data_IF_195280627946
#
_entry.id   IF_195280627946
#
_cell.length_a   1.000
_cell.length_b   1.000
_cell.length_c   1.000
_cell.angle_alpha   90.00
_cell.angle_beta   90.00
_cell.angle_gamma   90.00
#
_symmetry.space_group_name_H-M   'P 1'
#
loop_
_entity.id
_entity.type
_entity.pdbx_description
1 polymer ?
#
# COMPACT_ATOMS: atom_id res chain seq x y z
N UNK A 1 -6.62 5.24 10.33
CA UNK A 1 -6.04 4.17 10.89
C UNK A 1 -6.88 2.97 10.86
N UNK A 2 -6.16 2.37 9.87
CA UNK A 2 -5.89 0.53 10.12
C UNK A 2 -6.45 0.03 10.89
N UNK A 3 -7.53 -0.51 11.69
CA UNK A 3 -7.71 -1.35 13.06
C UNK A 3 -6.95 -2.34 12.55
N UNK A 4 -5.54 -2.45 12.91
CA UNK A 4 -4.68 -3.58 12.86
C UNK A 4 -4.69 -3.60 14.06
N UNK A 5 -4.37 -4.68 14.98
CA UNK A 5 -3.85 -5.04 16.35
C UNK A 5 -2.19 -4.43 16.17
N UNK A 6 -1.86 -4.44 17.42
CA UNK A 6 -0.39 -4.05 17.65
C UNK A 6 1.01 -4.61 17.10
N UNK A 7 0.36 -5.93 16.96
CA UNK A 7 1.39 -6.60 16.20
C UNK A 7 1.41 -6.58 14.76
N UNK A 8 0.09 -5.86 14.05
CA UNK A 8 -0.29 -6.53 13.06
C UNK A 8 0.34 -4.77 12.15
N UNK A 9 0.29 -3.83 13.14
CA UNK A 9 0.96 -2.45 12.56
C UNK A 9 2.01 -2.59 12.86
N UNK A 10 3.12 -3.45 13.93
CA UNK A 10 4.32 -3.15 13.89
C UNK A 10 4.77 -3.62 12.66
N UNK A 11 4.40 -4.99 12.14
CA UNK A 11 4.63 -5.80 11.16
C UNK A 11 4.62 -4.98 10.26
N UNK A 12 3.40 -4.94 9.66
CA UNK A 12 3.18 -3.23 8.56
C UNK A 12 4.19 -2.00 8.68
N UNK A 13 4.72 -1.48 9.56
CA UNK A 13 5.43 -0.12 9.83
C UNK A 13 7.00 -0.71 9.34
N UNK A 14 7.20 -2.06 9.93
CA UNK A 14 8.58 -2.35 9.48
C UNK A 14 8.67 -2.64 8.29
N UNK A 15 8.01 -3.47 7.45
CA UNK A 15 7.30 -3.58 6.10
C UNK A 15 7.26 -2.19 5.15
N UNK A 16 6.62 -0.80 5.91
CA UNK A 16 7.02 0.33 5.26
C UNK A 16 8.63 0.93 5.31
N UNK A 17 9.03 0.42 6.17
CA UNK A 17 10.08 1.15 6.49
C UNK A 17 11.21 0.57 5.51
N UNK A 18 11.07 -0.67 5.52
CA UNK A 18 12.07 -1.52 4.78
C UNK A 18 11.66 -1.05 3.29
N UNK A 19 10.36 -1.11 2.40
CA UNK A 19 10.42 -0.13 1.45
C UNK A 19 10.92 0.78 1.34
N UNK A 20 10.53 2.05 2.19
CA UNK A 20 11.26 3.67 2.14
C UNK A 20 12.67 3.47 2.42
N UNK A 21 13.35 2.20 2.91
CA UNK A 21 14.91 2.38 3.05
C UNK A 21 15.41 1.52 1.76
N UNK A 22 14.42 1.36 0.80
CA UNK A 22 15.16 0.41 -0.19
C UNK A 22 16.06 0.71 -1.03
N UNK A 23 17.40 -0.27 -1.34
CA UNK A 23 18.44 0.78 -1.87
C UNK A 23 18.32 0.24 -3.62
N UNK A 24 17.51 -0.80 -3.84
CA UNK A 24 17.18 -0.89 -5.66
C UNK A 24 15.79 -0.42 -5.81
N UNK A 25 15.86 -0.78 -7.06
CA UNK A 25 13.82 -0.86 -7.61
C UNK A 25 13.76 -2.00 -7.11
N UNK A 26 14.33 -3.35 -7.16
CA UNK A 26 13.55 -4.40 -7.09
C UNK A 26 13.60 -4.59 -5.70
N UNK A 27 14.72 -4.24 -5.01
CA UNK A 27 14.14 -3.93 -2.98
C UNK A 27 12.34 -3.28 -2.89
N UNK A 28 12.45 -2.37 -3.84
CA UNK A 28 11.11 -1.46 -3.32
C UNK A 28 9.81 -2.53 -3.55
N UNK A 29 10.08 -3.11 -5.05
CA UNK A 29 9.30 -3.87 -5.57
C UNK A 29 9.02 -5.06 -4.76
N UNK A 30 9.86 -5.92 -3.94
CA UNK A 30 10.10 -6.91 -3.31
C UNK A 30 9.18 -6.23 -2.10
N UNK A 31 9.08 -5.27 -1.42
CA UNK A 31 8.89 -5.01 0.22
C UNK A 31 7.22 -4.36 -0.65
N UNK A 32 7.29 -3.88 -1.56
CA UNK A 32 5.91 -3.38 -2.00
C UNK A 32 4.87 -4.66 -2.09
N UNK A 33 5.49 -6.00 -2.53
CA UNK A 33 4.74 -7.39 -2.71
C UNK A 33 4.15 -7.75 -1.19
N UNK A 34 5.26 -7.81 -0.42
CA UNK A 34 5.04 -7.87 0.71
C UNK A 34 4.19 -7.45 1.42
N UNK A 35 3.88 -5.86 1.18
CA UNK A 35 3.06 -5.24 2.01
C UNK A 35 1.41 -5.41 1.76
N UNK A 36 1.75 -5.74 0.35
CA UNK A 36 0.19 -6.15 -0.48
C UNK A 36 0.01 -7.88 -0.03
N UNK A 37 0.77 -8.67 0.37
CA UNK A 37 0.20 -9.98 0.74
C UNK A 37 -0.25 -9.96 2.37
N UNK A 38 0.15 -8.93 3.22
CA UNK A 38 0.14 -8.17 4.41
C UNK A 38 -1.23 -8.31 4.52
N UNK A 39 -1.54 -7.03 3.62
CA UNK A 39 -2.82 -6.60 3.66
C UNK A 39 -3.89 -7.29 2.84
N UNK A 40 -3.86 -8.21 2.31
CA UNK A 40 -4.76 -9.40 1.84
C UNK A 40 -4.87 -10.40 2.46
N UNK A 41 -4.30 -10.92 3.24
CA UNK A 41 -4.36 -11.60 4.34
C UNK A 41 -5.47 -10.95 5.63
N UNK A 42 -4.97 -9.66 6.02
CA UNK A 42 -6.06 -9.02 6.83
C UNK A 42 -7.39 -9.22 7.27
N UNK A 43 -7.79 -9.68 7.58
CA UNK A 43 -9.44 -10.04 7.58
C UNK A 43 -10.17 -8.72 8.17
N UNK A 44 -9.35 -7.55 8.45
CA UNK A 44 -9.98 -6.30 8.40
C UNK A 44 -10.64 -5.89 7.24
N UNK A 45 -10.70 -5.98 6.21
CA UNK A 45 -10.74 -5.36 4.79
C UNK A 45 -12.38 -5.62 4.94
N UNK A 46 -12.90 -4.84 5.90
CA UNK A 46 -14.55 -4.51 5.77
C UNK A 46 -14.23 -3.09 4.91
N UNK A 47 -13.19 -2.30 4.93
CA UNK A 47 -13.45 -1.21 4.03
C UNK A 47 -14.27 -2.06 2.65
N UNK A 48 -15.21 -1.28 2.82
CA UNK A 48 -16.71 -1.23 1.80
C UNK A 48 -15.46 -0.42 0.24
N UNK A 49 -14.93 -1.13 -0.32
CA UNK A 49 -14.33 -0.53 -1.33
C UNK A 49 -15.39 -0.77 -2.38
N UNK A 50 -15.67 0.63 -2.89
CA UNK A 50 -16.40 0.08 -4.16
C UNK A 50 -15.79 -0.51 -5.48
N UNK A 51 -16.25 -0.83 -6.20
CA UNK A 51 -15.36 -1.46 -7.48
C UNK A 51 -14.44 -0.74 -8.43
N UNK A 52 -14.86 0.24 -8.61
CA UNK A 52 -14.15 1.73 -9.12
C UNK A 52 -12.74 2.21 -8.38
N UNK A 53 -13.18 2.21 -7.20
CA UNK A 53 -11.80 2.51 -6.14
C UNK A 53 -10.76 1.35 -5.88
N UNK A 54 -11.38 -0.02 -6.16
CA UNK A 54 -10.80 -1.38 -6.18
C UNK A 54 -9.95 -0.96 -7.54
N UNK A 55 -10.01 -0.43 -8.83
CA UNK A 55 -9.65 -0.69 -10.21
C UNK A 55 -8.51 0.62 -9.89
N UNK A 56 -8.61 1.59 -8.99
CA UNK A 56 -7.97 2.80 -9.29
C UNK A 56 -6.60 2.19 -8.41
N UNK A 57 -7.27 1.69 -7.66
CA UNK A 57 -5.93 0.71 -6.93
C UNK A 57 -4.82 0.08 -7.67
N UNK A 58 -5.71 -0.92 -8.31
CA UNK A 58 -4.73 -1.82 -9.01
C UNK A 58 -4.28 -1.06 -10.34
N UNK A 59 -4.43 -0.31 -11.03
CA UNK A 59 -3.87 0.49 -11.31
C UNK A 59 -2.90 1.53 -11.01
N UNK A 60 -2.65 2.27 -9.91
CA UNK A 60 -1.60 2.50 -9.12
C UNK A 60 -0.40 1.68 -8.51
N UNK A 61 -1.11 0.55 -8.61
CA UNK A 61 -0.20 -0.67 -8.08
C UNK A 61 0.65 -0.91 -9.60
N UNK A 62 -0.10 -1.41 -10.86
CA UNK A 62 0.72 -1.35 -11.86
C UNK A 62 1.53 -0.62 -12.35
N UNK A 63 1.30 0.67 -11.96
CA UNK A 63 2.71 1.31 -12.52
C UNK A 63 3.67 1.68 -11.50
N UNK A 64 3.53 1.49 -10.28
CA UNK A 64 4.26 1.12 -9.34
C UNK A 64 5.22 -0.36 -9.70
N UNK A 65 4.74 -0.73 -9.63
CA UNK A 65 5.51 -2.31 -10.22
C UNK A 65 6.56 -2.15 -11.80
N UNK A 66 5.52 -1.29 -12.52
CA UNK A 66 5.84 -1.49 -14.30
C UNK A 66 7.09 0.43 -14.15
N UNK A 67 7.38 0.80 -12.98
CA UNK A 67 7.83 1.89 -12.58
C UNK A 67 9.58 1.59 -13.54
N UNK A 68 9.97 2.23 -13.80
CA UNK A 68 11.34 2.45 -13.91
C UNK A 68 12.72 2.50 -13.65
N UNK A 69 12.28 4.13 -12.96
CA UNK A 69 12.52 4.55 -11.69
C UNK A 69 12.56 4.54 -10.47
N UNK A 70 13.49 4.79 -9.24
CA UNK A 70 12.92 5.01 -8.04
C UNK A 70 12.19 6.35 -7.52
N UNK A 71 12.40 7.57 -8.63
CA UNK A 71 11.50 8.60 -8.47
C UNK A 71 10.01 8.19 -9.17
N UNK A 72 9.92 7.26 -9.59
CA UNK A 72 8.25 7.17 -10.03
C UNK A 72 7.68 5.96 -9.13
N UNK A 73 8.60 5.03 -8.36
CA UNK A 73 8.35 4.19 -7.48
C UNK A 73 7.81 5.17 -6.20
N UNK A 74 8.51 5.85 -5.89
CA UNK A 74 8.25 6.99 -4.84
C UNK A 74 6.92 7.66 -5.11
N UNK A 75 6.93 8.17 -6.23
CA UNK A 75 5.43 8.44 -6.84
C UNK A 75 4.04 7.72 -6.74
N UNK A 76 4.16 6.37 -7.13
CA UNK A 76 3.02 6.13 -6.79
C UNK A 76 3.41 5.30 -5.57
N UNK A 77 3.90 4.79 -5.18
CA UNK A 77 3.97 5.21 -3.42
C UNK A 77 2.73 6.33 -2.42
N UNK A 78 3.38 7.21 -2.95
CA UNK A 78 2.73 8.73 -2.02
C UNK A 78 1.26 8.66 -2.63
N UNK A 79 1.30 8.49 -4.10
CA UNK A 79 -0.09 8.52 -4.78
C UNK A 79 -0.84 7.10 -3.97
N UNK A 80 -0.45 5.73 -3.84
CA UNK A 80 -1.19 4.80 -3.13
C UNK A 80 -1.75 5.32 -1.40
N UNK A 81 -0.53 5.80 -0.61
CA UNK A 81 -0.96 6.35 0.81
C UNK A 81 -2.00 7.64 0.52
N UNK A 82 -2.06 8.24 -0.69
CA UNK A 82 -2.70 9.63 -0.70
C UNK A 82 -4.32 8.82 -0.89
N UNK A 83 -4.25 7.36 -1.39
CA UNK A 83 -5.80 6.98 -2.04
C UNK A 83 -6.01 5.96 -0.87
N UNK A 84 -5.16 5.28 0.16
CA UNK A 84 -5.45 4.56 1.26
C UNK A 84 -5.88 5.80 2.11
N UNK A 85 -5.75 6.86 2.26
CA UNK A 85 -6.20 7.69 2.97
C UNK A 85 -7.46 8.28 3.25
N UNK A 86 -7.83 8.37 1.46
CA UNK A 86 -9.04 8.79 1.08
C UNK A 86 -10.74 7.87 1.53
N UNK A 87 -10.16 6.13 1.05
CA UNK A 87 -10.64 5.65 1.19
C UNK A 87 -11.04 5.40 2.57
N UNK A 88 -10.43 5.64 3.89
CA UNK A 88 -10.23 5.36 4.97
C UNK A 88 -11.47 6.34 5.67
N UNK A 89 -10.86 7.85 5.05
CA UNK A 89 -11.72 8.95 5.74
C UNK A 89 -12.78 8.98 5.24
N UNK A 90 -13.48 8.58 3.93
CA UNK A 90 -14.98 8.22 3.28
C UNK A 90 -15.77 6.79 3.86
N UNK A 91 -14.92 6.41 4.64
CA UNK A 91 -15.62 5.37 5.45
C UNK A 91 -15.91 6.00 6.96
N UNK A 92 -15.43 6.82 7.46
CA UNK A 92 -15.90 7.55 8.61
C UNK A 92 -17.01 8.48 8.85
N UNK A 93 -17.26 9.01 7.20
CA UNK A 93 -18.47 9.65 7.82
C UNK A 93 -19.82 8.82 6.96
#
# INVERSE_FOLDING_TARGET
>A
MIMMNDNEKETYDDLMNSFKNAQSIEESRHYFVEIQRYLDKSPTNELSITKPQWEEYHQLRKELLDSTSKKEVRYYEDQIHEWLNKIHESNLT
#
